data_IF_886459441181
#
_entry.id   IF_886459441181
#
_cell.length_a   1.000
_cell.length_b   1.000
_cell.length_c   1.000
_cell.angle_alpha   90.00
_cell.angle_beta   90.00
_cell.angle_gamma   90.00
#
_symmetry.space_group_name_H-M   'P 1'
#
loop_
_entity.id
_entity.type
_entity.pdbx_description
1 polymer ?
#
# COMPACT_ATOMS: atom_id res chain seq x y z
N UNK A 1 47.00 29.25 -41.25
CA UNK A 1 46.09 28.79 -42.23
C UNK A 1 45.67 27.24 -41.53
N UNK A 2 43.99 27.17 -42.19
CA UNK A 2 44.06 25.48 -41.63
C UNK A 2 42.87 24.88 -42.99
N UNK A 3 42.55 23.88 -43.31
CA UNK A 3 41.62 22.96 -44.41
C UNK A 3 40.53 22.68 -43.55
N UNK A 4 39.08 23.53 -43.95
CA UNK A 4 37.83 22.78 -43.52
C UNK A 4 37.73 21.63 -43.58
N UNK A 5 37.26 20.74 -42.65
CA UNK A 5 37.44 19.35 -42.61
C UNK A 5 36.36 19.00 -43.23
N UNK A 6 35.27 19.17 -43.64
CA UNK A 6 34.64 18.88 -44.89
C UNK A 6 34.74 19.04 -46.61
N UNK A 7 34.58 20.20 -46.73
CA UNK A 7 34.56 21.21 -48.16
C UNK A 7 36.18 21.43 -48.71
N UNK A 8 37.21 21.06 -47.29
CA UNK A 8 38.51 21.14 -48.06
C UNK A 8 39.08 22.73 -48.28
N UNK A 9 38.28 23.64 -48.22
CA UNK A 9 38.51 24.98 -48.39
C UNK A 9 39.28 25.40 -47.29
N UNK A 10 40.09 26.35 -47.46
CA UNK A 10 41.09 27.62 -46.74
C UNK A 10 40.20 28.31 -45.69
N UNK A 11 40.47 28.01 -44.30
CA UNK A 11 39.63 28.57 -43.04
C UNK A 11 40.38 29.45 -42.36
N UNK A 12 40.23 30.15 -41.33
CA UNK A 12 41.58 31.37 -40.49
C UNK A 12 41.82 30.12 -39.29
N UNK A 13 42.93 29.68 -39.02
CA UNK A 13 43.27 28.99 -38.16
C UNK A 13 42.66 29.23 -36.46
N UNK A 14 41.58 28.26 -36.06
CA UNK A 14 40.78 28.44 -35.04
C UNK A 14 39.50 28.71 -35.42
N UNK A 15 39.11 28.73 -36.71
CA UNK A 15 37.99 28.66 -37.28
C UNK A 15 36.80 28.07 -36.63
N UNK A 16 35.73 28.86 -36.43
CA UNK A 16 34.72 28.14 -35.39
C UNK A 16 33.28 27.15 -36.66
N UNK A 17 33.37 28.03 -37.44
CA UNK A 17 32.69 27.33 -38.88
C UNK A 17 32.97 27.92 -39.94
N UNK A 18 32.86 27.04 -40.85
CA UNK A 18 33.29 27.36 -42.82
C UNK A 18 32.27 28.17 -43.11
N UNK A 19 32.13 29.16 -43.83
CA UNK A 19 31.71 30.20 -44.33
C UNK A 19 30.95 29.19 -45.50
N UNK A 20 32.03 28.95 -46.32
CA UNK A 20 32.25 27.95 -47.66
C UNK A 20 31.18 26.83 -47.91
N UNK A 21 31.10 25.72 -46.63
CA UNK A 21 30.02 24.96 -46.78
C UNK A 21 29.15 24.88 -45.62
N UNK A 22 29.05 26.07 -45.01
CA UNK A 22 28.66 26.00 -43.69
C UNK A 22 28.52 25.21 -42.13
N UNK A 23 29.81 24.43 -42.38
CA UNK A 23 30.27 23.47 -41.10
C UNK A 23 30.56 23.66 -40.18
N UNK A 24 30.78 22.99 -39.49
CA UNK A 24 30.78 23.17 -38.05
C UNK A 24 32.46 22.55 -37.98
N UNK A 25 33.70 22.97 -37.55
CA UNK A 25 35.01 22.13 -37.38
C UNK A 25 35.11 21.74 -36.28
N UNK A 26 34.71 22.11 -35.30
CA UNK A 26 35.00 21.13 -34.15
C UNK A 26 33.52 20.02 -33.68
N UNK A 27 34.53 18.78 -33.31
CA UNK A 27 33.93 17.69 -33.68
C UNK A 27 32.49 17.73 -33.03
N UNK A 28 32.12 18.25 -31.25
CA UNK A 28 31.40 18.00 -30.53
C UNK A 28 30.10 19.20 -31.39
N UNK A 29 30.55 20.21 -31.84
CA UNK A 29 29.68 21.11 -32.19
C UNK A 29 29.19 20.64 -33.74
N UNK A 30 29.66 19.90 -34.52
CA UNK A 30 29.53 19.15 -35.86
C UNK A 30 28.06 18.35 -35.36
N UNK A 31 28.32 17.24 -33.74
CA UNK A 31 27.01 16.51 -33.66
C UNK A 31 25.91 17.54 -33.03
N UNK A 32 26.42 18.57 -32.26
CA UNK A 32 25.13 19.14 -31.94
C UNK A 32 24.39 20.25 -33.09
N UNK A 33 25.12 20.50 -34.20
CA UNK A 33 24.60 21.13 -35.13
C UNK A 33 23.22 20.34 -35.79
N UNK A 34 23.08 19.24 -35.32
CA UNK A 34 22.12 18.50 -35.55
C UNK A 34 20.96 18.69 -35.21
N UNK A 35 21.25 18.60 -33.72
CA UNK A 35 20.47 18.79 -32.52
C UNK A 35 19.10 19.88 -32.81
N UNK A 36 18.27 20.63 -33.48
CA UNK A 36 17.42 21.53 -33.14
C UNK A 36 16.61 21.58 -31.40
N UNK A 37 16.75 22.91 -31.09
CA UNK A 37 16.06 22.99 -29.84
C UNK A 37 14.78 22.33 -29.82
N UNK A 38 13.79 22.37 -30.68
CA UNK A 38 12.58 21.66 -30.99
C UNK A 38 12.66 20.47 -30.63
N UNK A 39 13.72 19.56 -30.93
CA UNK A 39 13.90 18.56 -30.70
C UNK A 39 13.78 17.54 -29.49
N UNK A 40 14.61 18.75 -28.63
CA UNK A 40 15.06 18.85 -27.53
C UNK A 40 13.56 18.65 -26.43
N UNK A 41 12.64 19.90 -27.55
CA UNK A 41 11.91 20.38 -26.18
C UNK A 41 10.38 19.17 -26.80
N UNK A 42 10.95 18.46 -27.65
CA UNK A 42 9.77 17.55 -27.81
C UNK A 42 10.35 15.92 -27.10
N UNK A 43 11.15 15.72 -26.41
CA UNK A 43 11.96 14.49 -25.50
C UNK A 43 11.43 14.87 -24.24
N UNK A 44 11.06 16.25 -24.06
CA UNK A 44 10.71 16.21 -22.48
C UNK A 44 9.13 15.99 -21.80
N UNK A 45 8.19 15.52 -22.77
CA UNK A 45 7.32 15.02 -22.56
C UNK A 45 7.55 13.26 -22.26
N UNK A 46 8.61 12.62 -23.35
CA UNK A 46 8.96 11.49 -23.45
C UNK A 46 9.38 10.89 -21.75
N UNK A 47 10.77 12.04 -22.03
CA UNK A 47 11.26 11.45 -20.40
C UNK A 47 10.39 11.67 -18.90
N UNK A 48 9.25 12.39 -19.06
CA UNK A 48 8.72 12.92 -17.98
C UNK A 48 7.82 11.48 -18.09
N UNK A 49 7.02 11.12 -19.18
CA UNK A 49 6.30 9.75 -18.79
C UNK A 49 7.09 8.59 -18.31
N UNK A 50 8.69 8.87 -18.85
CA UNK A 50 9.44 7.40 -18.56
C UNK A 50 9.89 7.25 -17.16
N UNK A 51 10.06 8.91 -16.65
CA UNK A 51 10.22 9.35 -14.90
C UNK A 51 8.91 8.38 -14.29
N UNK A 52 7.68 8.85 -14.42
CA UNK A 52 6.61 8.20 -14.18
C UNK A 52 6.22 7.14 -13.66
N UNK A 53 6.95 6.64 -15.18
CA UNK A 53 6.50 4.75 -14.91
C UNK A 53 7.43 4.34 -14.23
N UNK A 54 8.38 4.65 -14.23
CA UNK A 54 9.77 4.14 -13.29
C UNK A 54 9.77 4.46 -11.88
N UNK A 55 8.79 5.30 -11.95
CA UNK A 55 8.35 5.95 -10.45
C UNK A 55 7.10 5.13 -9.80
N UNK A 56 6.17 4.75 -10.44
CA UNK A 56 5.14 4.13 -10.00
C UNK A 56 5.79 2.72 -9.94
N UNK A 57 6.91 1.82 -10.43
CA UNK A 57 7.43 0.66 -10.55
C UNK A 57 7.88 0.56 -9.10
N UNK A 58 9.24 1.66 -8.92
CA UNK A 58 9.93 1.76 -7.96
C UNK A 58 8.70 2.13 -6.30
N UNK A 59 7.79 2.47 -6.53
CA UNK A 59 7.17 2.74 -5.39
C UNK A 59 6.48 1.41 -5.25
N UNK A 60 6.65 0.84 -4.12
CA UNK A 60 6.08 -0.55 -3.34
C UNK A 60 4.86 0.08 -2.88
N UNK A 61 3.76 0.25 -3.55
CA UNK A 61 2.17 0.12 -3.20
C UNK A 61 1.82 -0.58 -2.23
N UNK A 62 1.54 -0.69 -1.06
CA UNK A 62 1.27 -1.18 -0.06
C UNK A 62 -0.14 -0.54 0.74
N UNK A 63 -1.35 -1.99 1.19
CA UNK A 63 -1.98 -1.61 1.91
C UNK A 63 -1.74 -1.95 3.50
N UNK A 64 -1.56 -0.80 4.15
CA UNK A 64 -1.60 -0.86 5.39
C UNK A 64 -2.58 -0.80 6.48
N UNK A 65 -3.47 -1.82 6.57
CA UNK A 65 -4.44 -1.51 7.67
C UNK A 65 -4.54 -1.92 8.87
N UNK A 66 -4.62 -0.75 9.55
CA UNK A 66 -4.39 -1.30 11.16
C UNK A 66 -5.99 -0.96 11.35
N UNK A 67 -6.14 -2.32 12.50
CA UNK A 67 -7.27 -2.73 13.45
C UNK A 67 -6.95 -2.20 14.74
N UNK A 68 -7.89 -2.03 15.33
CA UNK A 68 -8.09 -1.55 17.14
C UNK A 68 -9.30 -1.71 17.14
N UNK A 69 -9.57 -2.91 18.33
CA UNK A 69 -10.55 -3.14 18.92
C UNK A 69 -11.54 -1.66 19.97
N UNK A 70 -12.54 -1.25 19.40
CA UNK A 70 -13.24 -0.30 20.31
C UNK A 70 -13.98 -0.79 21.20
N UNK A 71 -14.68 -1.86 21.17
CA UNK A 71 -15.78 -2.24 22.25
C UNK A 71 -15.84 -3.85 22.00
N UNK A 72 -15.36 -4.62 23.26
CA UNK A 72 -15.51 -5.67 23.44
C UNK A 72 -16.37 -6.40 24.41
N UNK A 73 -17.62 -7.04 23.73
CA UNK A 73 -18.77 -7.20 24.50
C UNK A 73 -19.10 -9.17 24.58
N UNK A 74 -20.10 -9.59 25.12
CA UNK A 74 -19.92 -10.69 24.69
C UNK A 74 -20.80 -11.40 23.66
N UNK A 75 -21.60 -10.15 23.26
CA UNK A 75 -22.64 -10.74 21.94
C UNK A 75 -22.06 -10.07 20.69
N UNK A 76 -21.02 -8.80 20.44
CA UNK A 76 -20.47 -7.82 19.71
C UNK A 76 -18.70 -7.86 19.94
N UNK A 77 -17.95 -7.42 19.27
CA UNK A 77 -16.77 -7.10 19.32
C UNK A 77 -16.50 -6.05 18.42
N UNK A 78 -16.73 -4.41 18.63
CA UNK A 78 -16.58 -3.74 17.56
C UNK A 78 -15.42 -2.65 17.24
N UNK A 79 -14.53 -2.53 15.98
CA UNK A 79 -13.34 -2.80 15.82
C UNK A 79 -13.82 -1.13 15.22
N UNK A 80 -12.32 -0.58 14.99
CA UNK A 80 -12.29 0.67 13.94
C UNK A 80 -11.04 0.33 13.13
N UNK A 81 -11.02 0.14 11.93
CA UNK A 81 -10.02 0.07 10.99
C UNK A 81 -9.65 1.27 10.08
N UNK A 82 -8.85 1.59 9.97
CA UNK A 82 -7.88 2.86 9.18
C UNK A 82 -6.66 2.03 8.35
N UNK A 83 -7.26 2.36 7.04
CA UNK A 83 -5.73 2.33 6.12
C UNK A 83 -4.82 3.62 5.59
N UNK A 84 -3.88 3.39 6.32
CA UNK A 84 -2.78 4.36 6.05
C UNK A 84 -1.95 4.08 4.83
N UNK A 85 -2.39 2.90 4.18
CA UNK A 85 -1.66 2.73 2.86
C UNK A 85 -2.36 3.72 1.68
N UNK A 86 -1.21 3.90 0.59
CA UNK A 86 -1.90 4.21 -0.79
C UNK A 86 -2.93 3.19 -1.45
N UNK A 87 -2.86 1.89 -1.04
CA UNK A 87 -3.60 1.10 -1.99
C UNK A 87 -5.08 0.53 -0.79
N UNK A 88 -6.20 0.56 -1.60
CA UNK A 88 -7.06 -0.25 -0.98
C UNK A 88 -7.29 -1.71 -0.23
N UNK A 89 -7.91 -2.11 0.97
CA UNK A 89 -7.59 -3.18 2.07
C UNK A 89 -9.15 -3.76 1.66
N UNK A 90 -9.32 -5.01 1.54
CA UNK A 90 -10.84 -5.79 2.18
C UNK A 90 -10.62 -6.31 3.39
N UNK A 91 -11.47 -6.17 4.10
CA UNK A 91 -11.16 -7.05 5.59
C UNK A 91 -12.60 -8.06 5.67
N UNK A 92 -12.01 -9.48 5.78
CA UNK A 92 -12.83 -10.83 5.52
C UNK A 92 -13.77 -10.34 6.39
N UNK A 93 -15.18 -10.91 6.45
CA UNK A 93 -16.21 -10.96 6.67
C UNK A 93 -16.23 -11.91 8.14
N UNK A 94 -15.37 -13.07 7.98
CA UNK A 94 -15.04 -13.61 9.36
C UNK A 94 -13.55 -13.34 9.54
N UNK A 95 -13.64 -13.44 10.91
CA UNK A 95 -12.07 -13.22 12.20
C UNK A 95 -12.18 -14.89 12.51
N UNK A 96 -10.84 -15.21 12.89
CA UNK A 96 -11.23 -16.14 13.97
C UNK A 96 -10.71 -15.67 15.45
N UNK A 97 -11.35 -16.13 15.92
CA UNK A 97 -11.75 -15.97 18.23
C UNK A 97 -10.75 -17.01 18.63
N UNK A 98 -9.59 -17.01 19.59
CA UNK A 98 -9.25 -17.69 20.35
C UNK A 98 -9.84 -17.54 22.18
N UNK A 99 -10.15 -17.91 23.07
CA UNK A 99 -9.77 -17.60 24.59
C UNK A 99 -8.37 -18.12 25.05
N UNK A 100 -7.99 -16.73 25.67
CA UNK A 100 -6.88 -17.23 26.87
C UNK A 100 -7.33 -17.19 27.81
N UNK A 101 -7.01 -18.53 28.76
CA UNK A 101 -6.98 -18.55 30.07
C UNK A 101 -5.84 -18.70 30.72
N UNK A 102 -5.04 -17.11 31.30
CA UNK A 102 -3.98 -17.52 31.98
C UNK A 102 -2.77 -17.65 31.14
N UNK A 103 -2.91 -17.38 29.80
CA UNK A 103 -1.90 -17.18 28.67
C UNK A 103 -1.89 -18.68 27.97
N UNK A 104 -3.08 -19.29 28.27
CA UNK A 104 -3.65 -20.61 27.33
C UNK A 104 -4.35 -20.20 26.50
N UNK A 105 -4.41 -20.65 24.91
CA UNK A 105 -5.45 -21.17 24.55
C UNK A 105 -6.51 -22.08 24.64
N UNK A 106 -7.29 -21.89 24.96
CA UNK A 106 -8.68 -22.68 25.46
C UNK A 106 -10.00 -22.91 24.88
N UNK A 107 -10.27 -24.30 24.74
CA UNK A 107 -11.06 -24.52 24.13
C UNK A 107 -11.22 -24.57 22.41
N UNK A 108 -11.97 -24.78 21.50
CA UNK A 108 -12.07 -25.11 20.34
C UNK A 108 -12.26 -23.59 19.68
N UNK A 109 -11.37 -23.61 18.38
CA UNK A 109 -11.34 -22.64 17.44
C UNK A 109 -13.23 -21.69 17.00
N UNK A 110 -13.04 -20.48 17.92
CA UNK A 110 -14.52 -19.72 17.93
C UNK A 110 -14.66 -19.06 16.09
N UNK A 111 -15.65 -18.50 15.76
CA UNK A 111 -15.38 -17.83 14.82
C UNK A 111 -16.62 -16.26 15.01
N UNK A 112 -15.65 -15.11 14.55
CA UNK A 112 -16.72 -14.00 14.47
C UNK A 112 -17.00 -13.59 13.15
N UNK A 113 -18.60 -13.01 13.12
CA UNK A 113 -18.98 -12.66 11.68
C UNK A 113 -19.18 -11.20 11.71
N UNK A 114 -18.63 -10.65 10.91
CA UNK A 114 -19.22 -9.43 10.33
C UNK A 114 -20.83 -9.19 10.50
N UNK A 115 -21.23 -8.55 11.59
CA UNK A 115 -22.65 -7.92 11.44
C UNK A 115 -23.28 -7.19 10.48
N UNK A 116 -24.57 -8.03 9.94
CA UNK A 116 -25.20 -7.63 8.67
C UNK A 116 -25.52 -6.36 8.58
N UNK A 117 -26.02 -5.94 10.02
CA UNK A 117 -26.79 -4.51 10.27
C UNK A 117 -25.13 -3.31 10.25
N UNK A 118 -23.76 -3.99 9.77
CA UNK A 118 -22.63 -3.17 9.15
C UNK A 118 -23.66 -1.60 8.11
N UNK A 119 -23.58 -0.80 8.05
CA UNK A 119 -23.41 -0.09 6.53
C UNK A 119 -21.98 -0.10 5.89
N UNK A 120 -21.09 0.00 6.43
CA UNK A 120 -20.19 0.08 6.22
C UNK A 120 -19.23 -0.79 4.83
N UNK A 121 -18.99 -0.67 3.52
CA UNK A 121 -18.52 -2.14 2.76
C UNK A 121 -17.21 -2.75 3.92
N UNK A 122 -17.09 -3.91 3.21
CA UNK A 122 -15.94 -4.59 3.77
C UNK A 122 -14.56 -3.74 3.04
N UNK A 123 -14.41 -2.95 1.89
CA UNK A 123 -13.50 -2.30 1.45
C UNK A 123 -13.39 -0.94 2.31
N UNK A 124 -11.86 -1.30 2.51
CA UNK A 124 -11.17 0.18 3.30
C UNK A 124 -10.27 1.12 2.33
N UNK A 125 -10.91 2.34 1.69
CA UNK A 125 -10.32 2.54 0.56
C UNK A 125 -8.91 3.18 1.51
N UNK A 126 -7.74 3.84 1.05
CA UNK A 126 -6.31 5.07 1.10
C UNK A 126 -7.13 6.02 2.05
N UNK A 127 -6.31 6.29 2.80
CA UNK A 127 -6.84 6.75 4.12
C UNK A 127 -8.27 7.07 4.93
N UNK A 128 -9.02 6.11 4.87
CA UNK A 128 -10.51 5.86 5.30
C UNK A 128 -9.98 4.71 6.31
N UNK A 129 -10.78 5.73 7.56
CA UNK A 129 -11.57 4.51 8.39
C UNK A 129 -12.82 4.56 8.40
N UNK A 130 -12.76 3.20 8.58
CA UNK A 130 -14.41 2.60 9.15
C UNK A 130 -14.69 2.06 10.88
N UNK A 131 -15.75 2.02 10.85
CA UNK A 131 -16.45 1.55 12.11
C UNK A 131 -17.01 -0.41 11.57
N UNK A 132 -16.70 -1.36 12.43
CA UNK A 132 -17.30 -2.67 11.72
C UNK A 132 -17.17 -3.20 13.50
N UNK A 133 -18.28 -4.02 13.45
CA UNK A 133 -18.94 -4.47 14.19
C UNK A 133 -19.15 -6.18 13.93
N UNK A 134 -18.52 -7.06 14.67
CA UNK A 134 -18.62 -8.78 14.46
C UNK A 134 -19.36 -8.68 15.26
N UNK A 135 -20.28 -10.50 15.33
CA UNK A 135 -20.90 -11.22 15.94
C UNK A 135 -19.80 -12.78 16.25
N UNK A 136 -20.25 -13.29 17.47
CA UNK A 136 -19.61 -14.43 17.90
C UNK A 136 -20.67 -15.61 17.12
N UNK A 137 -19.49 -16.39 16.69
CA UNK A 137 -20.80 -17.72 15.96
C UNK A 137 -19.97 -19.15 16.29
N UNK A 138 -21.17 -19.94 16.24
CA UNK A 138 -20.51 -20.98 16.80
C UNK A 138 -21.44 -22.43 15.99
N UNK A 139 -20.66 -22.91 15.18
CA UNK A 139 -21.38 -23.98 14.50
C UNK A 139 -22.57 -23.46 13.21
N UNK A 140 -22.25 -22.02 13.34
CA UNK A 140 -23.46 -21.37 11.82
C UNK A 140 -24.17 -20.69 13.01
N UNK A 141 -24.23 -20.70 14.51
CA UNK A 141 -25.54 -20.17 15.35
C UNK A 141 -24.70 -18.65 15.58
N UNK A 142 -25.25 -17.88 16.03
CA UNK A 142 -24.85 -16.96 17.00
C UNK A 142 -24.71 -17.20 18.60
N UNK A 143 -23.63 -16.82 19.00
CA UNK A 143 -23.19 -17.51 20.32
C UNK A 143 -22.52 -16.31 21.25
N UNK A 144 -22.84 -16.38 22.59
CA UNK A 144 -22.53 -15.30 23.43
C UNK A 144 -21.03 -15.87 23.22
N UNK A 145 -19.83 -14.64 24.13
CA UNK A 145 -18.67 -15.20 24.35
C UNK A 145 -18.31 -15.59 26.03
N UNK A 146 -17.92 -16.43 26.35
CA UNK A 146 -17.85 -16.90 27.69
C UNK A 146 -17.39 -15.96 28.81
N UNK A 147 -18.07 -15.52 29.79
CA UNK A 147 -17.59 -14.85 30.72
C UNK A 147 -16.31 -15.49 31.33
N UNK A 148 -15.34 -14.26 32.20
CA UNK A 148 -14.19 -14.87 32.97
C UNK A 148 -14.77 -16.10 33.46
N UNK A 149 -13.79 -16.87 33.66
CA UNK A 149 -13.98 -18.02 34.49
C UNK A 149 -13.87 -17.96 35.98
N UNK A 150 -14.49 -18.84 36.89
CA UNK A 150 -13.85 -18.49 37.89
C UNK A 150 -12.66 -19.50 37.93
N UNK A 151 -12.07 -18.89 39.47
CA UNK A 151 -10.64 -19.45 39.25
C UNK A 151 -9.21 -19.28 38.32
N UNK A 152 -9.89 -18.12 37.33
CA UNK A 152 -8.66 -17.81 36.45
C UNK A 152 -8.11 -16.33 36.41
N UNK A 153 -6.55 -16.04 36.68
CA UNK A 153 -6.44 -14.73 37.11
C UNK A 153 -6.32 -14.16 35.76
N UNK A 154 -6.43 -14.43 34.51
CA UNK A 154 -6.67 -13.57 33.50
C UNK A 154 -7.18 -14.33 32.17
N UNK A 155 -8.02 -13.65 31.66
CA UNK A 155 -9.03 -13.81 30.57
C UNK A 155 -9.16 -13.11 29.18
N UNK A 156 -8.67 -13.22 28.29
CA UNK A 156 -8.31 -12.53 27.68
C UNK A 156 -9.02 -13.12 25.74
N UNK A 157 -9.26 -12.50 25.01
CA UNK A 157 -10.01 -12.87 23.94
C UNK A 157 -9.02 -12.44 22.66
N UNK A 158 -7.88 -13.50 21.89
CA UNK A 158 -7.41 -13.45 20.68
C UNK A 158 -7.96 -13.46 19.39
N UNK A 159 -7.65 -12.51 18.52
CA UNK A 159 -9.19 -12.33 17.79
C UNK A 159 -7.89 -12.27 16.29
N UNK A 160 -8.09 -12.43 15.32
CA UNK A 160 -7.24 -12.49 13.95
C UNK A 160 -7.88 -12.43 13.02
N UNK A 161 -7.67 -11.02 12.83
CA UNK A 161 -8.90 -10.79 11.06
C UNK A 161 -7.76 -10.78 9.81
N UNK A 162 -8.29 -11.11 9.16
CA UNK A 162 -7.54 -11.46 7.82
C UNK A 162 -7.83 -10.64 7.22
N UNK A 163 -6.70 -10.24 6.64
CA UNK A 163 -6.98 -8.70 5.50
C UNK A 163 -6.33 -9.07 4.03
N UNK A 164 -7.63 -8.89 3.09
CA UNK A 164 -6.72 -9.02 1.74
C UNK A 164 -6.22 -7.82 0.92
N UNK A 165 -5.57 -7.47 0.81
CA UNK A 165 -4.11 -6.30 0.37
C UNK A 165 -4.01 -6.74 -1.19
N UNK A 166 -4.29 -5.63 -1.79
CA UNK A 166 -4.68 -5.57 -3.42
C UNK A 166 -3.06 -5.12 -3.95
N UNK A 167 -1.86 -5.96 -3.06
CA UNK A 167 -0.78 -6.40 -3.20
C UNK A 167 -0.09 -7.74 -3.22
N UNK A 168 -0.97 -8.47 -3.43
CA UNK A 168 -0.94 -9.90 -3.46
C UNK A 168 -0.42 -10.59 -2.16
N UNK A 169 -0.34 -10.00 -0.98
CA UNK A 169 0.33 -10.16 0.41
C UNK A 169 -0.92 -10.57 0.99
N UNK A 170 -1.52 -11.68 1.22
CA UNK A 170 -2.15 -11.70 2.80
C UNK A 170 -2.04 -11.46 4.02
N UNK A 171 -2.80 -10.39 4.50
CA UNK A 171 -1.91 -10.76 5.97
C UNK A 171 -2.97 -10.67 6.45
N UNK A 172 -2.30 -10.91 8.14
CA UNK A 172 -3.49 -11.19 9.37
C UNK A 172 -2.88 -10.08 10.19
N UNK A 173 -4.08 -9.29 11.59
CA UNK A 173 -3.81 -8.39 11.84
C UNK A 173 -4.83 -9.19 13.67
N UNK A 174 -3.24 -9.52 14.58
CA UNK A 174 -3.95 -9.96 15.52
C UNK A 174 -4.45 -8.82 17.11
N UNK A 175 -5.20 -9.25 17.65
CA UNK A 175 -5.98 -7.83 18.11
C UNK A 175 -6.15 -8.74 19.61
N UNK A 176 -6.17 -8.62 21.06
CA UNK A 176 -6.77 -9.15 22.18
C UNK A 176 -7.84 -8.28 22.63
N UNK A 177 -8.65 -8.56 23.56
CA UNK A 177 -9.15 -7.87 24.34
C UNK A 177 -9.73 -8.17 25.67
N UNK A 178 -9.43 -7.88 26.94
CA UNK A 178 -9.89 -8.53 28.47
C UNK A 178 -11.83 -9.13 28.33
N UNK A 179 -11.75 -10.34 28.49
CA UNK A 179 -12.90 -10.93 28.87
C UNK A 179 -14.00 -9.97 29.83
N UNK A 180 -15.24 -9.60 29.15
CA UNK A 180 -16.04 -9.00 29.77
C UNK A 180 -16.71 -9.86 31.24
N UNK A 181 -16.79 -8.71 32.38
CA UNK A 181 -16.91 -9.29 33.81
C UNK A 181 -15.82 -9.25 34.59
N UNK A 182 -14.51 -8.86 34.43
CA UNK A 182 -13.73 -8.95 35.63
C UNK A 182 -13.97 -7.46 35.98
N UNK A 183 -14.89 -7.40 36.94
CA UNK A 183 -15.50 -6.09 37.78
C UNK A 183 -14.76 -6.43 38.92
#
# INVERSE_FOLDING_TARGET
MQECVICKAEIKTGAKKCTSCNSFQGPLRRLLAGVDIRSLVALVPIITLAFLFIKDQVVTHKSDLQISILECRQDMVKIVASNLGDRAALLKPKANLFVLLDGKESGDLKSLVRSPTNETPPLVKPDQTIVASYNPILNKRTYTLPKYPQGVSNCQYKIIFDVIAFDHKPSSVEKTCVCPGKS
#
